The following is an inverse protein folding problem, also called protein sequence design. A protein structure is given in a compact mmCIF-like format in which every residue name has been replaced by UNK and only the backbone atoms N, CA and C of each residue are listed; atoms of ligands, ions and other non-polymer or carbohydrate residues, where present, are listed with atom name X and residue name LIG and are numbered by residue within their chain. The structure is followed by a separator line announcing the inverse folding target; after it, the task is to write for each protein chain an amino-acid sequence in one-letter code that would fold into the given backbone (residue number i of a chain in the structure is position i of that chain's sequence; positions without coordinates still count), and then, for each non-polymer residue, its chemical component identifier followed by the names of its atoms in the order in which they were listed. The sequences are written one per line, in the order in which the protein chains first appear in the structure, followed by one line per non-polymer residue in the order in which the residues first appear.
data_IF_024710673462
#
_entry.id   IF_024710673462
#
_cell.length_a   1.000
_cell.length_b   1.000
_cell.length_c   1.000
_cell.angle_alpha   90.00
_cell.angle_beta   90.00
_cell.angle_gamma   90.00
#
_symmetry.space_group_name_H-M   'P 1'
#
loop_
_entity.id
_entity.type
_entity.pdbx_description
1 polymer ?
#
# COMPACT_ATOMS: atom_id res chain seq x y z
N UNK A 1 23.03 -42.27 -29.35
CA UNK A 1 22.56 -42.66 -27.95
C UNK A 1 20.89 -43.00 -28.53
N UNK A 2 20.45 -44.11 -27.92
CA UNK A 2 18.57 -44.12 -28.53
C UNK A 2 17.75 -42.93 -28.00
N UNK A 3 16.60 -42.66 -28.30
CA UNK A 3 15.67 -42.01 -27.59
C UNK A 3 15.46 -42.20 -25.81
N UNK A 4 15.63 -43.44 -25.80
CA UNK A 4 15.17 -43.94 -24.63
C UNK A 4 16.30 -43.71 -23.56
N UNK A 5 17.68 -43.52 -24.01
CA UNK A 5 18.69 -43.20 -23.40
C UNK A 5 18.66 -41.53 -22.98
N UNK A 6 18.27 -41.05 -24.28
CA UNK A 6 18.13 -39.66 -23.78
C UNK A 6 17.07 -38.99 -23.15
N UNK A 7 15.69 -39.56 -23.17
CA UNK A 7 14.68 -39.27 -22.42
C UNK A 7 14.94 -39.55 -20.81
N UNK A 8 15.46 -40.64 -20.49
CA UNK A 8 15.93 -41.07 -18.56
C UNK A 8 17.18 -40.00 -18.53
N UNK A 9 17.48 -39.58 -19.33
CA UNK A 9 18.94 -38.39 -18.75
C UNK A 9 17.91 -37.08 -18.45
N UNK A 10 16.78 -37.19 -19.36
CA UNK A 10 16.27 -35.15 -19.21
C UNK A 10 15.41 -35.32 -18.39
N UNK A 11 15.04 -36.46 -17.76
CA UNK A 11 13.34 -36.75 -17.27
C UNK A 11 12.46 -36.30 -17.74
N UNK A 12 12.16 -37.18 -19.13
CA UNK A 12 11.48 -36.55 -20.34
C UNK A 12 10.58 -38.20 -20.36
N UNK A 13 9.75 -38.29 -21.13
CA UNK A 13 9.22 -38.93 -21.85
C UNK A 13 9.72 -39.65 -22.84
N UNK A 14 9.81 -40.71 -23.69
CA UNK A 14 10.40 -41.21 -24.81
C UNK A 14 9.49 -40.74 -26.15
N UNK A 15 8.57 -40.54 -26.30
CA UNK A 15 7.32 -40.32 -26.95
C UNK A 15 7.65 -38.55 -27.57
N UNK A 16 7.67 -38.47 -26.67
CA UNK A 16 8.31 -36.75 -26.11
C UNK A 16 9.78 -36.48 -27.22
N UNK A 17 10.78 -37.53 -26.95
CA UNK A 17 12.02 -37.47 -27.43
C UNK A 17 12.19 -37.45 -28.80
N UNK A 18 11.47 -38.79 -29.34
CA UNK A 18 10.85 -39.24 -30.66
C UNK A 18 9.86 -38.16 -31.38
N UNK A 19 9.20 -37.15 -30.63
CA UNK A 19 8.67 -36.53 -31.51
C UNK A 19 9.42 -35.47 -31.59
N UNK A 20 10.30 -34.67 -30.72
CA UNK A 20 11.69 -33.80 -31.08
C UNK A 20 12.40 -34.11 -32.07
N UNK A 21 12.89 -35.29 -31.91
CA UNK A 21 14.22 -35.95 -33.20
C UNK A 21 13.65 -35.76 -34.46
N UNK A 22 12.04 -36.65 -34.63
CA UNK A 22 11.67 -36.04 -35.81
C UNK A 22 11.38 -34.95 -36.33
N UNK A 23 10.80 -33.68 -35.57
CA UNK A 23 11.21 -32.38 -36.04
C UNK A 23 12.38 -31.91 -36.27
N UNK A 24 13.58 -32.39 -35.56
CA UNK A 24 14.88 -31.93 -35.96
C UNK A 24 15.50 -32.36 -37.25
N UNK A 25 14.87 -33.51 -37.52
CA UNK A 25 15.03 -34.17 -39.05
C UNK A 25 14.46 -33.49 -40.04
N UNK A 26 13.27 -32.96 -40.05
CA UNK A 26 12.57 -32.57 -40.48
C UNK A 26 12.58 -30.80 -40.87
N UNK A 27 13.07 -30.12 -39.91
CA UNK A 27 13.51 -28.50 -39.87
C UNK A 27 14.34 -28.07 -38.97
N UNK A 28 15.61 -29.28 -38.61
CA UNK A 28 16.30 -28.69 -37.89
C UNK A 28 16.53 -27.85 -36.80
N UNK A 29 17.19 -27.16 -36.16
CA UNK A 29 17.42 -26.38 -34.48
C UNK A 29 16.07 -25.09 -34.84
N UNK A 30 16.00 -25.10 -35.92
CA UNK A 30 14.65 -23.63 -36.06
C UNK A 30 13.28 -24.37 -35.86
N UNK A 31 12.83 -25.65 -36.49
CA UNK A 31 11.94 -26.53 -36.03
C UNK A 31 11.44 -26.88 -34.58
N UNK A 32 12.72 -27.11 -34.01
CA UNK A 32 12.48 -27.62 -32.17
C UNK A 32 12.65 -26.04 -31.66
N UNK A 33 12.81 -24.76 -32.04
CA UNK A 33 12.36 -23.32 -31.18
C UNK A 33 11.21 -22.92 -31.97
N UNK A 34 10.69 -23.67 -32.88
CA UNK A 34 9.54 -23.04 -32.82
C UNK A 34 7.72 -23.57 -31.80
N UNK A 35 7.66 -22.72 -31.14
CA UNK A 35 6.54 -22.82 -30.29
C UNK A 35 5.21 -23.04 -31.41
N UNK A 36 5.24 -24.28 -32.07
CA UNK A 36 3.73 -24.61 -32.81
C UNK A 36 2.52 -24.79 -32.00
N UNK A 37 2.14 -24.17 -30.87
CA UNK A 37 1.16 -23.77 -30.17
C UNK A 37 0.14 -22.93 -30.38
N UNK A 38 -0.52 -22.98 -31.47
CA UNK A 38 -1.00 -21.69 -31.63
C UNK A 38 -1.88 -21.13 -30.71
N UNK A 39 -2.17 -21.24 -29.82
CA UNK A 39 -3.56 -21.32 -28.65
C UNK A 39 -4.62 -21.72 -29.13
N UNK A 40 -5.71 -21.71 -28.13
CA UNK A 40 -7.02 -22.37 -28.35
C UNK A 40 -7.42 -20.71 -29.32
N UNK A 41 -8.33 -21.07 -29.98
CA UNK A 41 -8.95 -20.06 -30.56
C UNK A 41 -9.78 -19.53 -30.12
N UNK A 42 -9.78 -18.08 -30.05
CA UNK A 42 -10.99 -17.43 -28.79
C UNK A 42 -12.60 -17.44 -29.23
N UNK A 43 -13.00 -17.69 -28.96
CA UNK A 43 -15.11 -18.15 -28.97
C UNK A 43 -15.14 -16.24 -29.44
N UNK A 44 -14.59 -15.31 -29.16
CA UNK A 44 -15.34 -13.78 -29.76
C UNK A 44 -14.46 -13.35 -30.64
N UNK A 45 -15.15 -12.95 -31.40
CA UNK A 45 -14.51 -12.58 -32.75
C UNK A 45 -13.63 -11.14 -31.97
N UNK A 46 -12.36 -10.29 -33.43
CA UNK A 46 -11.85 -9.31 -32.59
C UNK A 46 -12.75 -8.05 -32.12
N UNK A 47 -14.01 -8.12 -33.46
CA UNK A 47 -15.40 -6.74 -33.07
C UNK A 47 -15.72 -7.41 -31.68
N UNK A 48 -16.18 -8.70 -31.62
CA UNK A 48 -16.77 -9.14 -29.88
C UNK A 48 -16.18 -8.27 -29.31
N UNK A 49 -14.66 -8.71 -28.83
CA UNK A 49 -13.75 -8.71 -27.90
C UNK A 49 -13.58 -7.09 -28.04
N UNK A 50 -13.61 -6.11 -29.01
CA UNK A 50 -13.17 -4.78 -28.81
C UNK A 50 -14.89 -4.26 -28.27
N UNK A 51 -15.93 -4.66 -28.45
CA UNK A 51 -16.78 -4.34 -27.74
C UNK A 51 -16.85 -4.69 -25.98
N UNK A 52 -16.46 -5.96 -26.04
CA UNK A 52 -16.64 -6.24 -24.50
C UNK A 52 -15.61 -5.24 -23.60
N UNK A 53 -14.50 -5.06 -24.30
CA UNK A 53 -13.51 -4.27 -23.71
C UNK A 53 -14.09 -2.98 -23.35
N UNK A 54 -14.71 -2.39 -24.42
CA UNK A 54 -15.44 -0.63 -24.18
C UNK A 54 -16.38 -1.15 -22.80
N UNK A 55 -17.63 -1.65 -22.84
CA UNK A 55 -17.97 -2.51 -22.18
C UNK A 55 -17.62 -2.57 -20.54
N UNK A 56 -17.14 -3.48 -20.68
CA UNK A 56 -15.54 -3.78 -19.60
C UNK A 56 -15.10 -1.95 -18.78
N UNK A 57 -14.52 -1.62 -19.69
CA UNK A 57 -14.30 -0.38 -19.37
C UNK A 57 -14.96 0.26 -18.93
N UNK A 58 -16.28 0.90 -19.44
CA UNK A 58 -17.49 1.33 -18.87
C UNK A 58 -18.23 1.37 -17.35
N UNK A 59 -18.38 0.07 -17.47
CA UNK A 59 -19.54 -0.58 -16.24
C UNK A 59 -18.51 -0.92 -15.03
N UNK A 60 -17.65 -1.60 -15.37
CA UNK A 60 -16.11 -2.27 -14.05
C UNK A 60 -16.95 -3.36 -13.60
N UNK A 61 -17.43 -4.47 -14.17
CA UNK A 61 -17.85 -5.15 -13.51
C UNK A 61 -16.98 -5.73 -12.35
N UNK A 62 -18.11 -6.30 -11.40
CA UNK A 62 -17.37 -6.91 -10.21
C UNK A 62 -16.60 -8.50 -9.87
N UNK A 63 -17.63 -9.22 -11.03
CA UNK A 63 -17.13 -10.12 -10.73
C UNK A 63 -16.98 -10.77 -12.56
N UNK A 64 -16.27 -12.04 -12.49
CA UNK A 64 -16.40 -12.86 -13.75
C UNK A 64 -17.92 -13.29 -14.36
N UNK A 65 -18.86 -13.63 -13.30
CA UNK A 65 -20.56 -13.95 -13.92
C UNK A 65 -20.92 -12.86 -14.25
N UNK A 66 -20.90 -11.82 -13.80
CA UNK A 66 -21.21 -10.54 -15.08
C UNK A 66 -21.18 -10.30 -16.12
N UNK A 67 -19.55 -10.19 -16.32
CA UNK A 67 -18.61 -10.75 -17.69
C UNK A 67 -19.51 -11.74 -18.23
N UNK A 68 -19.61 -12.81 -17.90
CA UNK A 68 -20.15 -13.84 -18.51
C UNK A 68 -21.17 -13.94 -18.98
N UNK A 69 -22.48 -13.25 -18.37
CA UNK A 69 -23.90 -12.91 -18.20
C UNK A 69 -23.92 -11.89 -19.49
N UNK A 70 -22.94 -10.92 -19.03
CA UNK A 70 -22.89 -9.91 -20.48
C UNK A 70 -22.27 -10.77 -21.53
N UNK A 71 -21.59 -11.31 -22.03
CA UNK A 71 -21.17 -12.32 -23.28
C UNK A 71 -22.19 -12.76 -23.82
N UNK A 72 -22.99 -13.35 -23.08
CA UNK A 72 -24.38 -14.38 -23.06
C UNK A 72 -25.64 -13.69 -23.93
N UNK A 73 -25.78 -12.47 -23.10
CA UNK A 73 -26.35 -11.68 -23.85
C UNK A 73 -26.35 -10.63 -25.08
N UNK A 74 -25.15 -10.23 -24.94
CA UNK A 74 -24.78 -9.69 -26.13
C UNK A 74 -24.11 -10.54 -26.96
N UNK A 75 -23.82 -11.46 -27.47
CA UNK A 75 -23.06 -12.01 -28.32
C UNK A 75 -24.04 -13.71 -28.66
N UNK A 76 -24.99 -14.50 -27.31
CA UNK A 76 -25.47 -15.80 -27.30
C UNK A 76 -24.25 -16.55 -27.19
N UNK A 77 -23.10 -16.01 -26.40
CA UNK A 77 -22.04 -17.09 -26.31
C UNK A 77 -21.62 -17.33 -25.02
N UNK A 78 -21.82 -18.80 -24.60
CA UNK A 78 -21.76 -19.07 -23.42
C UNK A 78 -20.57 -19.47 -22.51
N UNK A 79 -20.17 -19.06 -21.28
CA UNK A 79 -18.79 -19.83 -21.36
C UNK A 79 -18.92 -20.73 -19.67
N UNK A 80 -18.75 -22.17 -20.14
CA UNK A 80 -19.00 -23.02 -19.23
C UNK A 80 -17.87 -22.46 -17.67
N UNK A 81 -17.03 -22.41 -18.09
CA UNK A 81 -15.48 -22.18 -16.87
C UNK A 81 -15.56 -20.92 -16.46
N UNK A 82 -15.13 -20.44 -15.07
CA UNK A 82 -14.58 -19.58 -14.96
C UNK A 82 -13.29 -19.10 -15.23
N UNK A 83 -12.94 -20.30 -15.18
CA UNK A 83 -10.84 -20.38 -16.03
C UNK A 83 -11.01 -19.58 -16.88
N UNK A 84 -11.72 -20.23 -18.55
CA UNK A 84 -12.30 -19.40 -19.23
C UNK A 84 -12.75 -17.85 -19.60
N UNK A 85 -13.36 -17.82 -18.58
CA UNK A 85 -13.31 -15.95 -19.07
C UNK A 85 -12.39 -15.21 -18.22
N UNK A 86 -11.78 -15.63 -17.20
CA UNK A 86 -10.27 -15.14 -16.76
C UNK A 86 -9.49 -15.36 -17.20
N UNK A 87 -9.14 -16.16 -18.22
CA UNK A 87 -8.12 -16.67 -19.61
C UNK A 87 -8.90 -15.30 -20.70
N UNK A 88 -9.71 -15.17 -20.98
CA UNK A 88 -9.95 -14.15 -21.85
C UNK A 88 -9.83 -12.60 -21.59
N UNK A 89 -9.80 -12.38 -20.39
CA UNK A 89 -9.80 -11.49 -19.54
C UNK A 89 -8.15 -10.99 -19.46
N UNK A 90 -7.65 -11.65 -19.38
CA UNK A 90 -6.09 -11.85 -19.12
C UNK A 90 -6.03 -11.59 -20.92
N UNK A 91 -6.37 -12.14 -21.44
CA UNK A 91 -5.89 -11.81 -23.32
C UNK A 91 -5.88 -10.64 -23.44
N UNK A 92 -7.32 -10.09 -22.97
CA UNK A 92 -7.41 -8.90 -23.20
C UNK A 92 -6.82 -7.56 -22.48
N UNK A 93 -5.86 -7.71 -21.70
CA UNK A 93 -5.25 -7.16 -20.91
C UNK A 93 -6.25 -6.38 -19.63
N UNK A 94 -7.48 -7.29 -19.11
CA UNK A 94 -7.96 -6.93 -17.96
C UNK A 94 -7.32 -7.68 -16.62
N UNK A 95 -6.94 -6.79 -15.67
CA UNK A 95 -6.83 -7.59 -14.29
C UNK A 95 -8.01 -7.06 -13.16
N UNK A 96 -8.41 -8.25 -12.44
CA UNK A 96 -8.90 -7.13 -11.42
C UNK A 96 -8.25 -6.83 -10.39
N UNK A 97 -8.78 -6.02 -10.05
CA UNK A 97 -8.56 -4.53 -9.16
C UNK A 97 -9.17 -4.07 -8.16
N UNK A 98 -8.31 -3.90 -6.76
CA UNK A 98 -9.32 -3.11 -6.21
C UNK A 98 -9.15 -1.72 -6.51
N UNK A 99 -10.37 -0.58 -6.48
CA UNK A 99 -10.24 0.40 -6.69
C UNK A 99 -9.25 1.59 -6.00
N UNK A 100 -8.84 2.03 -5.78
CA UNK A 100 -8.31 2.99 -4.71
C UNK A 100 -9.07 4.43 -4.43
N UNK A 101 -9.47 4.83 -3.33
CA UNK A 101 -9.79 6.30 -2.97
C UNK A 101 -9.46 7.41 -3.51
N UNK A 102 -9.84 8.36 -4.10
CA UNK A 102 -8.83 9.41 -4.53
C UNK A 102 -10.19 10.95 -4.26
N UNK A 103 -9.84 11.41 -3.16
CA UNK A 103 -10.52 12.74 -2.45
C UNK A 103 -10.52 13.82 -3.86
N UNK A 104 -11.68 13.81 -4.22
CA UNK A 104 -12.56 15.08 -5.11
C UNK A 104 -11.46 16.49 -4.56
N UNK A 105 -11.10 16.70 -3.75
CA UNK A 105 -10.37 18.04 -3.07
C UNK A 105 -9.16 17.40 -3.47
N UNK A 106 -8.37 16.97 -3.92
CA UNK A 106 -7.00 16.86 -4.35
C UNK A 106 -6.69 18.21 -5.84
N UNK A 107 -5.84 18.94 -4.89
CA UNK A 107 -5.07 19.67 -5.68
C UNK A 107 -3.81 19.33 -6.07
N UNK A 108 -3.60 19.35 -7.17
CA UNK A 108 -2.35 19.10 -7.91
C UNK A 108 -1.19 20.04 -8.08
N UNK A 109 -1.46 21.09 -8.15
CA UNK A 109 -0.69 22.79 -8.01
C UNK A 109 0.03 22.61 -6.37
N UNK A 110 -0.77 22.79 -5.34
CA UNK A 110 -0.95 22.62 -4.02
C UNK A 110 0.18 21.38 -3.38
N UNK A 111 0.16 20.52 -4.04
CA UNK A 111 1.09 19.50 -4.31
C UNK A 111 2.66 19.75 -4.53
N UNK A 112 2.33 20.34 -6.01
CA UNK A 112 3.62 20.34 -6.35
C UNK A 112 4.36 21.64 -5.33
N UNK A 113 3.79 22.21 -5.06
CA UNK A 113 4.34 23.48 -4.53
C UNK A 113 5.13 22.93 -3.11
N UNK A 114 4.51 22.13 -2.47
CA UNK A 114 4.59 21.61 -1.03
C UNK A 114 6.05 20.76 -1.15
N UNK A 115 6.03 19.89 -2.41
CA UNK A 115 7.05 19.12 -2.57
C UNK A 115 8.41 19.90 -3.04
N UNK A 116 8.08 21.37 -4.05
CA UNK A 116 9.32 21.97 -4.15
C UNK A 116 9.48 22.68 -2.83
N UNK A 117 8.90 23.57 -2.14
CA UNK A 117 9.07 23.89 -0.74
C UNK A 117 9.89 22.51 0.35
N UNK A 118 9.53 21.78 0.49
CA UNK A 118 10.06 20.43 1.25
C UNK A 118 11.59 20.28 0.83
N UNK A 119 11.76 19.87 -0.53
CA UNK A 119 12.97 19.91 -1.47
C UNK A 119 13.92 20.85 -1.13
N UNK A 120 13.61 22.09 -1.01
CA UNK A 120 14.08 23.24 -0.64
C UNK A 120 15.00 23.28 0.37
N UNK A 121 13.95 22.68 1.38
CA UNK A 121 14.20 22.96 3.21
C UNK A 121 15.29 21.81 3.20
N UNK A 122 15.32 20.58 2.45
CA UNK A 122 16.08 19.37 3.06
C UNK A 122 17.56 19.79 2.30
N UNK A 123 17.65 20.76 0.84
CA UNK A 123 18.59 21.10 0.23
C UNK A 123 19.85 22.13 1.01
N UNK A 124 18.54 22.88 1.83
CA UNK A 124 18.86 24.09 3.02
C UNK A 124 19.73 23.25 4.31
N UNK A 125 19.05 22.60 4.91
CA UNK A 125 18.90 22.05 5.95
C UNK A 125 20.25 22.23 6.54
N UNK A 126 20.26 22.63 8.29
CA UNK A 126 21.68 22.22 8.65
C UNK A 126 21.54 21.58 9.81
N UNK A 127 23.43 21.00 9.97
CA UNK A 127 23.42 19.78 10.70
C UNK A 127 22.67 19.92 12.38
N UNK A 128 22.34 20.95 12.76
CA UNK A 128 21.61 21.40 13.63
C UNK A 128 20.44 22.17 13.65
N UNK A 129 19.35 21.39 12.94
CA UNK A 129 17.95 21.70 12.10
C UNK A 129 17.82 20.07 12.53
N UNK A 130 16.64 19.59 12.06
CA UNK A 130 15.86 18.19 12.27
C UNK A 130 14.50 18.47 11.62
N UNK A 131 13.98 17.43 10.69
CA UNK A 131 12.70 16.89 10.06
C UNK A 131 11.77 16.14 10.68
N UNK A 132 10.87 15.95 11.01
CA UNK A 132 9.99 15.12 11.85
C UNK A 132 8.57 15.33 10.94
N UNK A 133 7.71 14.22 10.91
CA UNK A 133 6.68 14.42 10.10
C UNK A 133 5.50 13.96 11.59
N UNK A 134 4.52 14.73 11.79
CA UNK A 134 3.60 13.95 12.73
C UNK A 134 2.18 13.90 12.58
N UNK A 135 1.42 13.04 13.13
CA UNK A 135 0.36 12.64 12.80
C UNK A 135 -0.50 12.15 13.82
N UNK A 136 -2.04 11.63 13.77
CA UNK A 136 -2.40 11.18 14.92
C UNK A 136 -3.08 9.92 14.51
N UNK A 137 -2.97 8.85 15.16
CA UNK A 137 -3.73 6.93 14.88
C UNK A 137 -4.61 6.41 16.33
N UNK A 138 -5.61 6.03 15.29
CA UNK A 138 -6.69 6.02 16.88
C UNK A 138 -6.80 4.51 16.22
N UNK A 139 -5.39 3.16 16.25
CA UNK A 139 -5.97 1.89 16.62
C UNK A 139 -6.85 1.26 17.26
N UNK A 140 -7.95 0.63 16.95
CA UNK A 140 -8.77 0.24 17.55
C UNK A 140 -8.48 -1.90 18.38
N UNK A 141 -9.01 -2.01 19.24
CA UNK A 141 -8.78 -3.20 19.90
C UNK A 141 -9.51 -4.13 19.09
N UNK A 142 -9.06 -4.80 18.24
CA UNK A 142 -9.81 -5.51 16.59
C UNK A 142 -8.72 -6.22 15.94
N UNK A 143 -8.90 -7.09 15.94
CA UNK A 143 -8.00 -8.07 14.40
C UNK A 143 -8.63 -7.41 13.39
N UNK A 144 -7.69 -7.57 12.00
CA UNK A 144 -7.70 -7.01 10.92
C UNK A 144 -7.57 -8.66 10.49
N UNK A 145 -8.35 -9.12 9.59
CA UNK A 145 -8.24 -10.07 8.89
C UNK A 145 -7.37 -10.24 7.55
N UNK A 146 -6.31 -10.59 6.86
CA UNK A 146 -5.88 -10.72 6.14
C UNK A 146 -5.88 -12.04 5.44
N UNK A 147 -5.40 -11.77 4.22
CA UNK A 147 -4.99 -13.27 3.52
C UNK A 147 -3.85 -13.57 3.86
N UNK A 148 -4.24 -15.26 3.88
CA UNK A 148 -2.57 -16.20 4.86
C UNK A 148 -2.77 -17.33 3.96
N UNK A 149 -1.56 -17.99 3.85
CA UNK A 149 -1.33 -19.47 3.74
C UNK A 149 -1.71 -20.34 4.55
N UNK A 150 -2.66 -21.09 4.24
CA UNK A 150 -3.18 -21.73 5.22
C UNK A 150 -3.34 -23.44 4.55
N UNK A 151 -3.29 -24.58 5.39
CA UNK A 151 -4.12 -25.94 4.46
C UNK A 151 -5.11 -25.48 3.93
N UNK A 152 -5.25 -26.21 2.51
CA UNK A 152 -6.24 -26.34 1.61
C UNK A 152 -8.08 -26.49 2.18
N UNK A 153 -7.69 -27.77 3.32
CA UNK A 153 -9.16 -28.22 3.34
C UNK A 153 -9.33 -27.71 5.22
N UNK A 154 -8.58 -26.90 5.54
CA UNK A 154 -9.06 -26.50 7.05
C UNK A 154 -9.18 -25.17 7.04
N UNK A 155 -10.58 -24.88 7.16
CA UNK A 155 -10.76 -23.66 7.89
C UNK A 155 -10.44 -22.97 8.64
N UNK A 156 -9.57 -21.62 8.15
CA UNK A 156 -8.91 -20.44 9.11
C UNK A 156 -9.81 -19.65 9.88
N UNK A 157 -9.86 -19.57 10.96
CA UNK A 157 -10.62 -18.50 11.70
C UNK A 157 -9.35 -17.62 12.56
N UNK A 158 -9.76 -16.64 12.87
CA UNK A 158 -9.11 -15.41 13.95
C UNK A 158 -10.18 -14.73 15.11
N UNK A 159 -9.52 -15.25 16.42
CA UNK A 159 -10.94 -14.42 17.11
C UNK A 159 -10.75 -13.10 16.97
N UNK A 160 -11.89 -12.68 17.51
CA UNK A 160 -12.63 -11.45 17.58
C UNK A 160 -12.61 -10.76 18.82
N UNK A 161 -12.38 -9.74 19.46
CA UNK A 161 -13.13 -8.59 20.31
C UNK A 161 -13.90 -8.00 19.92
N UNK A 162 -14.19 -7.35 20.81
CA UNK A 162 -15.58 -6.39 20.57
C UNK A 162 -14.92 -5.16 19.77
N UNK A 163 -14.34 -4.47 19.68
CA UNK A 163 -13.64 -3.42 18.85
C UNK A 163 -14.03 -2.29 18.97
N UNK A 164 -14.65 -2.02 20.28
CA UNK A 164 -14.99 -1.13 21.00
C UNK A 164 -14.30 -0.42 21.46
N UNK A 165 -13.08 -0.27 22.32
CA UNK A 165 -11.63 -0.18 22.75
C UNK A 165 -10.65 0.85 21.64
N UNK A 166 -10.05 1.96 21.65
CA UNK A 166 -9.42 2.40 21.11
C UNK A 166 -8.33 2.99 21.54
N UNK A 167 -6.97 2.77 20.95
CA UNK A 167 -5.90 3.56 21.81
C UNK A 167 -5.98 4.53 21.17
N UNK A 168 -5.41 6.49 21.59
CA UNK A 168 -5.51 7.76 20.54
C UNK A 168 -3.73 7.79 20.91
N UNK A 169 -2.82 7.42 19.96
CA UNK A 169 -1.63 8.01 19.51
C UNK A 169 -1.21 9.02 18.71
N UNK A 170 -0.79 10.21 19.86
CA UNK A 170 -0.21 11.73 18.87
C UNK A 170 1.30 11.39 18.66
N UNK A 171 1.66 11.35 17.43
CA UNK A 171 3.25 10.87 17.69
C UNK A 171 3.97 11.52 16.69
N UNK A 172 4.49 11.50 16.56
CA UNK A 172 6.04 11.97 15.60
C UNK A 172 7.14 10.79 14.98
N UNK A 173 7.92 11.03 13.54
CA UNK A 173 8.59 10.50 13.20
C UNK A 173 9.74 11.40 12.54
N UNK A 174 11.20 10.78 12.97
CA UNK A 174 12.26 11.56 11.99
C UNK A 174 12.76 10.52 11.11
N UNK A 175 12.79 10.46 9.88
CA UNK A 175 12.90 9.95 8.83
C UNK A 175 14.61 9.49 8.68
N UNK A 176 15.15 10.18 8.83
CA UNK A 176 16.76 10.00 9.22
C UNK A 176 17.27 9.11 9.66
N UNK A 177 16.76 9.36 11.12
CA UNK A 177 17.19 8.60 12.53
C UNK A 177 16.60 7.03 12.54
N UNK A 178 14.76 7.29 12.05
CA UNK A 178 13.79 6.29 12.47
C UNK A 178 13.36 6.70 14.26
N UNK A 179 13.82 7.56 14.85
CA UNK A 179 13.17 8.19 16.20
C UNK A 179 12.03 8.36 15.85
N UNK A 180 10.92 8.00 16.77
CA UNK A 180 10.03 7.92 17.20
C UNK A 180 9.48 9.18 18.48
N UNK A 181 8.66 9.73 18.39
CA UNK A 181 7.61 10.06 19.59
C UNK A 181 6.45 9.64 19.42
N UNK A 182 6.14 9.20 20.10
CA UNK A 182 4.39 8.76 20.21
C UNK A 182 3.88 8.69 21.92
N UNK A 183 2.94 9.92 22.01
CA UNK A 183 2.02 9.82 22.98
C UNK A 183 0.93 8.95 23.22
N UNK A 184 0.75 8.26 24.10
CA UNK A 184 -0.72 8.00 24.13
C UNK A 184 -1.75 9.28 25.08
N UNK A 185 -2.79 9.76 24.51
CA UNK A 185 -3.43 10.76 25.12
C UNK A 185 -4.84 10.21 24.99
N UNK A 186 -5.63 11.43 25.58
CA UNK A 186 -7.10 10.97 26.04
C UNK A 186 -8.01 11.05 25.17
N UNK A 187 -7.21 12.44 24.40
CA UNK A 187 -7.57 13.17 23.01
C UNK A 187 -6.98 13.54 22.40
N UNK A 188 -7.07 13.79 20.75
CA UNK A 188 -5.78 14.26 20.59
C UNK A 188 -6.45 15.70 19.86
N UNK A 189 -5.55 16.81 20.65
CA UNK A 189 -6.38 18.30 20.85
C UNK A 189 -4.92 19.06 20.26
N UNK A 190 -5.54 20.48 20.74
CA UNK A 190 -4.09 21.47 20.89
C UNK A 190 -2.97 21.37 21.99
N UNK A 191 -3.89 20.69 22.85
CA UNK A 191 -3.31 20.36 24.23
C UNK A 191 -1.85 18.94 24.29
N UNK A 192 -2.68 18.35 23.66
CA UNK A 192 -1.81 16.77 22.88
C UNK A 192 -0.94 17.73 21.96
N UNK A 193 -1.22 18.39 21.07
CA UNK A 193 -0.49 18.85 19.76
C UNK A 193 0.74 19.49 20.74
N UNK A 194 0.71 20.48 21.56
CA UNK A 194 1.81 21.01 22.55
C UNK A 194 2.80 20.12 23.30
N UNK A 195 1.93 18.78 24.35
CA UNK A 195 2.92 17.89 24.63
C UNK A 195 3.35 17.58 23.69
N UNK A 196 3.62 16.92 22.65
CA UNK A 196 3.81 16.44 21.75
C UNK A 196 5.04 17.66 21.17
N UNK A 197 5.07 18.59 21.08
CA UNK A 197 5.86 19.60 20.78
C UNK A 197 7.19 19.49 21.77
N UNK A 198 6.63 19.94 22.73
CA UNK A 198 7.41 19.80 24.25
C UNK A 198 8.57 18.20 24.34
N UNK A 199 7.51 17.31 24.05
CA UNK A 199 8.51 15.90 23.87
C UNK A 199 9.55 16.29 22.60
N UNK A 200 9.21 16.60 22.17
CA UNK A 200 10.02 16.59 20.74
C UNK A 200 11.15 17.50 21.00
N UNK A 201 11.33 18.90 21.70
CA UNK A 201 12.34 19.42 21.72
C UNK A 201 13.22 18.59 23.05
N UNK A 202 12.25 18.07 23.73
CA UNK A 202 13.36 17.26 25.12
C UNK A 202 13.83 16.11 24.31
N UNK A 203 13.63 15.31 23.27
CA UNK A 203 14.09 14.41 22.55
C UNK A 203 15.22 15.49 21.48
N UNK A 204 15.52 15.97 21.10
CA UNK A 204 16.13 17.05 20.08
C UNK A 204 16.93 18.03 20.92
N UNK A 205 17.35 18.69 22.04
CA UNK A 205 17.85 19.32 23.17
C UNK A 205 19.40 19.99 22.49
N UNK A 206 19.76 19.64 21.37
CA UNK A 206 20.98 20.63 20.77
C UNK A 206 20.57 21.05 19.38
N UNK A 207 19.32 20.58 18.94
CA UNK A 207 18.67 21.20 17.59
C UNK A 207 18.39 22.67 17.57
N UNK A 208 18.71 23.18 17.23
CA UNK A 208 18.55 24.92 16.91
C UNK A 208 16.84 24.97 16.69
N UNK A 209 16.82 24.30 15.41
CA UNK A 209 14.96 24.17 15.21
C UNK A 209 14.86 22.91 14.87
N UNK A 210 13.66 22.24 14.91
CA UNK A 210 12.62 21.52 14.90
C UNK A 210 11.54 21.46 13.74
N UNK A 211 12.07 21.28 12.14
CA UNK A 211 10.46 21.25 11.19
C UNK A 211 9.87 20.35 11.28
N UNK A 212 8.78 20.63 11.97
CA UNK A 212 7.41 19.56 12.02
C UNK A 212 6.47 19.60 11.27
N UNK A 213 6.38 18.55 10.50
CA UNK A 213 5.50 18.41 8.92
C UNK A 213 4.45 17.85 9.82
N UNK A 214 2.91 18.30 9.40
CA UNK A 214 1.86 17.63 10.14
C UNK A 214 0.32 18.01 9.16
N UNK A 215 -0.92 17.40 9.58
CA UNK A 215 -1.95 17.53 8.18
C UNK A 215 -2.57 19.53 9.37
N UNK A 216 -3.65 19.91 8.17
CA UNK A 216 -4.40 20.49 8.32
C UNK A 216 -5.40 20.38 9.57
N UNK A 217 -5.19 19.86 10.35
CA UNK A 217 -6.21 19.41 11.46
C UNK A 217 -6.47 21.28 12.49
N UNK A 218 -8.02 21.31 12.73
CA UNK A 218 -8.15 22.57 13.07
C UNK A 218 -7.64 22.92 14.31
N UNK A 219 -7.34 21.77 15.27
CA UNK A 219 -6.39 22.08 16.52
C UNK A 219 -4.61 22.67 16.59
N UNK A 220 -4.65 22.12 15.23
CA UNK A 220 -2.95 22.92 15.11
C UNK A 220 -2.97 24.23 14.80
N UNK A 221 -4.00 24.92 14.59
CA UNK A 221 -4.37 26.06 13.96
C UNK A 221 -5.17 27.10 15.36
N UNK A 222 -5.09 26.17 16.60
CA UNK A 222 -5.91 26.69 17.71
C UNK A 222 -5.28 28.07 18.18
N UNK A 223 -5.42 29.09 18.40
CA UNK A 223 -5.12 30.10 19.43
C UNK A 223 -3.43 29.37 20.56
N UNK A 224 -4.13 28.53 21.25
CA UNK A 224 -3.64 28.16 22.59
C UNK A 224 -1.92 27.44 21.82
N UNK A 225 -2.25 27.09 20.54
CA UNK A 225 -0.84 26.37 19.85
C UNK A 225 -0.01 27.91 19.20
N UNK A 226 -0.67 28.40 19.01
CA UNK A 226 0.05 29.95 18.10
C UNK A 226 0.78 30.68 19.39
N UNK A 227 -0.05 30.72 20.12
CA UNK A 227 0.37 31.37 22.00
C UNK A 227 1.79 30.64 22.31
N UNK A 228 1.92 29.16 22.11
CA UNK A 228 3.15 28.47 22.63
C UNK A 228 3.88 28.72 21.71
N UNK A 229 3.07 28.35 20.53
CA UNK A 229 5.11 28.75 19.01
C UNK A 229 5.63 30.02 19.39
N UNK A 230 4.96 30.87 19.66
CA UNK A 230 5.88 32.38 20.22
C UNK A 230 6.03 32.47 21.54
N UNK A 231 6.45 31.39 22.31
CA UNK A 231 7.09 31.35 23.24
C UNK A 231 8.68 31.95 23.26
N UNK A 232 9.12 32.50 23.80
CA UNK A 232 10.69 32.91 23.65
C UNK A 232 11.36 31.08 24.07
N UNK A 233 11.97 30.88 23.23
CA UNK A 233 12.80 29.41 23.00
C UNK A 233 12.37 28.38 22.71
N UNK A 234 11.02 28.53 22.38
CA UNK A 234 10.48 27.86 21.08
C UNK A 234 11.61 27.46 20.08
N UNK A 235 11.73 25.93 19.60
CA UNK A 235 12.26 25.99 18.65
C UNK A 235 11.54 25.02 17.58
N UNK A 236 10.21 25.02 18.08
CA UNK A 236 9.19 24.65 16.73
C UNK A 236 9.05 25.27 15.76
N UNK A 237 9.16 25.06 14.32
CA UNK A 237 8.77 25.63 12.83
C UNK A 237 7.56 24.24 12.23
N UNK A 238 6.49 24.63 12.44
CA UNK A 238 5.44 24.08 11.98
C UNK A 238 5.05 24.66 10.22
N UNK A 239 5.07 23.55 9.41
CA UNK A 239 5.13 23.02 8.35
C UNK A 239 3.63 22.30 7.90
N UNK A 240 2.33 22.63 7.07
CA UNK A 240 1.52 22.17 6.79
C UNK A 240 1.62 21.67 5.48
N UNK A 241 1.00 20.18 5.71
CA UNK A 241 0.93 19.02 4.19
C UNK A 241 -0.45 19.39 3.51
N UNK A 242 -0.55 19.61 2.52
CA UNK A 242 -1.87 20.18 1.58
C UNK A 242 -3.38 18.95 2.22
N UNK A 243 -4.24 19.95 2.13
CA UNK A 243 -5.34 18.89 2.86
C UNK A 243 -5.68 17.94 1.83
N UNK A 244 -5.99 16.68 2.43
CA UNK A 244 -6.19 15.58 1.67
C UNK A 244 -5.24 14.73 0.80
N UNK A 245 -4.06 15.01 1.53
CA UNK A 245 -2.99 14.36 0.93
C UNK A 245 -1.90 13.65 1.62
N UNK A 246 -3.03 12.53 2.50
CA UNK A 246 -2.37 11.49 3.18
C UNK A 246 -0.83 11.19 2.61
N UNK A 247 -0.88 10.69 1.45
CA UNK A 247 0.15 10.18 0.47
C UNK A 247 1.47 10.95 0.84
N UNK A 248 1.39 12.17 0.84
CA UNK A 248 2.87 13.39 1.53
C UNK A 248 2.95 13.10 2.62
N UNK A 249 2.19 12.44 3.69
CA UNK A 249 2.48 12.18 4.59
C UNK A 249 3.22 11.00 5.63
N UNK A 250 4.47 10.69 5.26
CA UNK A 250 5.36 9.49 5.69
C UNK A 250 4.98 8.62 7.22
N UNK A 251 4.35 9.42 7.98
CA UNK A 251 4.35 8.80 8.95
C UNK A 251 3.03 7.73 9.22
N UNK A 252 1.75 8.11 8.12
CA UNK A 252 1.12 7.07 7.44
C UNK A 252 1.81 5.74 7.17
N UNK A 253 2.37 6.03 6.32
CA UNK A 253 3.42 4.72 6.21
C UNK A 253 3.63 4.06 7.31
N UNK A 254 4.06 4.69 8.71
CA UNK A 254 4.47 3.78 9.64
C UNK A 254 3.41 3.20 10.60
N UNK A 255 1.71 4.18 10.33
CA UNK A 255 0.43 3.39 10.62
C UNK A 255 0.16 2.22 10.11
N UNK A 256 0.32 2.12 8.83
CA UNK A 256 0.25 0.54 7.95
C UNK A 256 1.10 0.18 8.54
N UNK A 257 2.66 0.19 8.89
CA UNK A 257 3.35 -0.63 9.27
C UNK A 257 3.42 -1.08 10.59
N UNK A 258 2.64 -0.47 11.46
CA UNK A 258 1.96 -1.21 12.71
C UNK A 258 0.90 -1.91 12.73
N UNK A 259 0.35 -2.03 11.96
CA UNK A 259 -1.51 -2.63 11.66
C UNK A 259 -0.44 -4.05 11.14
N UNK A 260 0.40 -4.31 10.49
CA UNK A 260 0.54 -5.32 9.31
C UNK A 260 1.24 -6.17 10.42
N UNK A 261 2.49 -5.21 11.41
CA UNK A 261 3.27 -5.96 13.02
C UNK A 261 2.14 -6.52 14.26
N UNK A 262 1.17 -5.41 14.37
CA UNK A 262 0.15 -5.72 15.32
C UNK A 262 -1.32 -6.55 15.04
N UNK A 263 -2.38 -5.76 14.37
CA UNK A 263 -3.60 -6.19 13.89
C UNK A 263 -3.44 -7.34 12.79
N UNK A 264 -2.91 -7.13 11.75
CA UNK A 264 -2.88 -8.47 11.16
C UNK A 264 -3.12 -9.69 11.58
N UNK A 265 -4.00 -10.65 11.30
CA UNK A 265 -4.08 -11.77 12.18
C UNK A 265 -3.38 -12.16 13.28
N UNK A 266 -3.48 -11.35 14.13
CA UNK A 266 -3.55 -10.91 15.52
C UNK A 266 -4.62 -10.39 16.49
N UNK A 267 -4.89 -11.44 17.10
CA UNK A 267 -5.82 -11.31 18.39
C UNK A 267 -5.51 -10.94 20.35
N UNK A 268 -5.32 -9.86 20.64
CA UNK A 268 -4.69 -9.25 21.86
C UNK A 268 -5.48 -9.67 22.79
N UNK A 269 -5.75 -10.75 23.92
CA UNK A 269 -6.71 -11.00 24.82
C UNK A 269 -7.40 -9.44 25.58
N UNK A 270 -5.98 -9.01 26.26
CA UNK A 270 -6.62 -7.85 26.52
C UNK A 270 -6.87 -6.39 25.72
N UNK A 271 -6.90 -5.12 26.38
CA UNK A 271 -6.90 -4.02 25.75
C UNK A 271 -5.56 -3.79 26.46
N UNK A 272 -4.61 -4.33 27.56
CA UNK A 272 -3.38 -3.31 28.06
C UNK A 272 -2.56 -4.14 26.74
N UNK A 273 -2.48 -5.73 26.72
CA UNK A 273 -1.92 -6.29 25.57
C UNK A 273 -1.49 -5.78 24.69
N UNK A 274 -2.55 -5.78 23.69
CA UNK A 274 -2.76 -4.55 22.31
C UNK A 274 -2.28 -3.31 22.46
N UNK A 275 -2.14 -2.66 23.36
CA UNK A 275 -1.82 -1.13 23.34
C UNK A 275 -0.56 -1.04 23.69
N UNK A 276 0.22 -2.46 24.77
CA UNK A 276 1.75 -2.32 25.06
C UNK A 276 2.27 -3.05 24.19
N UNK A 277 1.47 -3.66 22.93
CA UNK A 277 2.50 -4.37 21.93
C UNK A 277 2.68 -2.87 20.75
N UNK A 278 1.28 -2.18 20.49
CA UNK A 278 1.46 -1.08 19.26
C UNK A 278 2.65 -0.04 19.37
N UNK A 279 2.05 0.53 21.30
CA UNK A 279 2.92 1.32 22.04
C UNK A 279 4.86 0.76 22.01
N UNK A 280 5.03 -0.22 22.40
CA UNK A 280 6.82 -1.04 22.33
C UNK A 280 6.99 -0.82 21.20
N UNK A 281 6.27 -1.48 19.98
CA UNK A 281 6.49 -1.69 18.57
C UNK A 281 6.67 0.28 17.86
N UNK A 282 6.05 0.89 17.99
CA UNK A 282 6.22 2.25 17.94
C UNK A 282 7.38 3.04 18.45
N UNK A 283 7.60 2.68 19.75
CA UNK A 283 8.48 3.13 20.80
C UNK A 283 9.72 2.85 20.64
N UNK A 284 10.02 1.57 20.70
CA UNK A 284 11.06 0.65 20.55
C UNK A 284 11.81 0.01 19.00
N UNK A 285 10.94 -0.82 18.82
CA UNK A 285 10.67 -1.55 17.68
C UNK A 285 11.72 -0.77 16.50
N UNK A 286 10.29 0.24 16.42
CA UNK A 286 10.62 0.78 15.25
C UNK A 286 12.02 1.65 15.23
N UNK A 287 12.50 2.71 16.12
CA UNK A 287 13.45 3.23 15.62
C UNK A 287 15.25 1.76 15.62
N UNK A 288 14.93 0.88 16.63
CA UNK A 288 15.54 -0.19 16.88
C UNK A 288 16.31 -0.97 15.58
N UNK A 289 14.98 -1.17 14.73
CA UNK A 289 14.97 -1.90 13.06
C UNK A 289 14.83 -1.27 11.96
N UNK A 290 15.39 0.51 12.30
CA UNK A 290 14.99 1.09 11.35
C UNK A 290 15.75 1.09 9.94
N UNK A 291 17.07 0.14 9.89
CA UNK A 291 17.52 -0.75 8.51
C UNK A 291 16.23 -1.18 7.69
N UNK A 292 15.49 -1.80 8.49
CA UNK A 292 14.42 -3.15 8.06
C UNK A 292 13.49 -2.47 7.49
N UNK A 293 13.41 -0.71 7.95
CA UNK A 293 11.62 -0.29 8.04
C UNK A 293 11.74 1.06 6.80
N UNK A 294 12.82 1.42 6.94
CA UNK A 294 13.32 2.95 6.35
C UNK A 294 12.66 2.67 4.73
N UNK A 295 12.89 1.90 4.13
CA UNK A 295 12.50 1.88 2.67
C UNK A 295 10.86 1.35 2.65
N UNK A 296 10.29 1.38 3.73
CA UNK A 296 8.74 1.55 3.38
C UNK A 296 7.99 2.51 4.20
N UNK A 297 8.88 3.46 4.89
CA UNK A 297 8.42 4.93 5.66
C UNK A 297 8.89 6.12 4.80
N UNK A 298 9.05 6.68 3.83
CA UNK A 298 9.74 7.41 2.94
C UNK A 298 9.37 8.43 2.43
N UNK A 299 10.20 9.44 2.08
CA UNK A 299 9.69 10.55 1.49
C UNK A 299 9.73 10.71 -0.11
N UNK A 300 9.46 9.45 -0.40
CA UNK A 300 9.16 9.15 -1.83
C UNK A 300 7.99 9.67 -2.02
N UNK A 301 7.85 11.17 -2.72
CA UNK A 301 6.56 12.42 -2.61
C UNK A 301 6.47 12.16 -4.03
N UNK A 302 5.10 12.05 -4.76
CA UNK A 302 4.72 12.24 -5.48
C UNK A 302 3.54 13.17 -6.13
N UNK A 303 3.06 13.84 -7.21
CA UNK A 303 1.81 14.28 -7.31
C UNK A 303 1.23 13.53 -7.73
N UNK A 304 -0.24 13.38 -6.85
CA UNK A 304 -1.48 12.41 -7.56
C UNK A 304 -2.42 13.56 -8.17
N UNK A 305 -2.92 12.84 -9.24
CA UNK A 305 -3.79 13.92 -9.86
C UNK A 305 -5.57 12.82 -9.61
N UNK A 306 -6.31 13.20 -9.83
CA UNK A 306 -7.70 12.65 -10.34
C UNK A 306 -7.82 12.16 -11.89
N UNK A 307 -6.89 13.19 -12.22
CA UNK A 307 -6.88 12.82 -13.85
C UNK A 307 -5.81 11.36 -14.02
N UNK A 308 -4.95 11.11 -13.61
CA UNK A 308 -4.49 10.14 -13.53
C UNK A 308 -5.16 8.65 -13.15
N UNK A 309 -6.23 8.85 -12.81
CA UNK A 309 -7.32 7.81 -12.68
C UNK A 309 -8.37 8.05 -13.10
N UNK A 310 -9.12 6.69 -13.80
CA UNK A 310 -10.46 6.55 -13.61
C UNK A 310 -11.82 6.93 -12.80
N UNK A 311 -11.76 7.83 -12.62
CA UNK A 311 -12.62 8.13 -11.63
C UNK A 311 -14.23 7.31 -12.21
N UNK A 312 -14.63 6.51 -11.15
CA UNK A 312 -16.10 6.09 -11.30
C UNK A 312 -17.05 7.58 -10.64
N UNK A 313 -17.78 7.71 -10.83
CA UNK A 313 -19.13 8.78 -10.18
C UNK A 313 -19.95 7.71 -9.30
#
# INVERSE_FOLDING_TARGET
MSCESVAKVLLLDDDTIRTWYHLYEEEGLKGLASFRHEGGVCRLSEEQQETLKAWITATLPRTTREVGAWIEMAFGIEYESRCGLVALLHRLGMENRKPKTVSRKLDPQKQAAFIKAYEELLNHLENDEAVLFADAVHPTHAVRPVGCWAPKQTPVAVEQTSGRQRLNIHGAIDLETGQTRMLDVTTVDAVSTIQLMIALMAMYPRKRVIHLFLDNARYHHAKLVQEWLAQPGCRIKLHFIPAYCPHLDPIERLWGLMHRHITHNTCHATFKQFSEAVLTFLREEVPRKWQTYCDQVTDNFRIISPRDFRVIA
#
